data_IF_349017328693
#
_entry.id   IF_349017328693
#
_cell.length_a   1.000
_cell.length_b   1.000
_cell.length_c   1.000
_cell.angle_alpha   90.00
_cell.angle_beta   90.00
_cell.angle_gamma   90.00
#
_symmetry.space_group_name_H-M   'P 1'
#
loop_
_entity.id
_entity.type
_entity.pdbx_description
1 polymer ?
#
# COMPACT_ATOMS: atom_id res chain seq x y z
N UNK A 1 -11.21 -2.35 -17.36
CA UNK A 1 -10.13 -3.00 -17.27
C UNK A 1 -10.40 -4.32 -17.85
N UNK A 2 -9.58 -5.00 -19.23
CA UNK A 2 -9.53 -6.43 -19.47
C UNK A 2 -8.77 -7.25 -18.94
N UNK A 3 -10.13 -8.20 -18.37
CA UNK A 3 -9.10 -9.44 -17.08
C UNK A 3 -8.94 -10.48 -18.08
N UNK A 4 -8.39 -10.73 -18.92
CA UNK A 4 -8.40 -11.50 -19.82
C UNK A 4 -6.95 -11.64 -19.99
N UNK A 5 -5.77 -10.50 -20.21
CA UNK A 5 -4.38 -10.37 -19.97
C UNK A 5 -3.84 -10.45 -18.37
N UNK A 6 -4.57 -11.24 -17.41
CA UNK A 6 -3.93 -11.31 -16.24
C UNK A 6 -4.66 -13.07 -15.47
N UNK A 7 -3.42 -13.13 -15.00
CA UNK A 7 -3.31 -14.89 -14.95
C UNK A 7 -4.00 -14.87 -13.07
N UNK A 8 -3.52 -14.00 -12.61
CA UNK A 8 -4.02 -14.16 -11.15
C UNK A 8 -3.79 -12.46 -10.64
N UNK A 9 -4.37 -11.86 -9.66
CA UNK A 9 -4.69 -10.47 -9.00
C UNK A 9 -4.26 -10.81 -7.73
N UNK A 10 -3.76 -9.48 -6.70
CA UNK A 10 -3.97 -9.78 -5.24
C UNK A 10 -5.57 -8.76 -5.01
N UNK A 11 -5.63 -9.26 -3.13
CA UNK A 11 -6.46 -8.40 -2.69
C UNK A 11 -5.75 -8.08 -1.34
N UNK A 12 -5.91 -7.04 -0.97
CA UNK A 12 -4.81 -6.38 0.59
C UNK A 12 -5.96 -5.45 1.24
N UNK A 13 -6.06 -5.78 2.15
CA UNK A 13 -5.93 -4.87 3.42
C UNK A 13 -4.46 -3.71 3.70
N UNK A 14 -4.84 -3.11 4.93
CA UNK A 14 -3.98 -2.34 4.69
C UNK A 14 -3.42 -2.62 7.24
N UNK A 15 -2.59 -2.88 7.53
CA UNK A 15 -2.52 -2.95 8.48
C UNK A 15 -2.32 -1.96 9.05
N UNK A 16 -2.06 -1.60 10.66
CA UNK A 16 -1.76 -0.49 11.38
C UNK A 16 -0.32 0.01 11.37
N UNK A 17 0.57 -0.14 10.65
CA UNK A 17 1.78 0.10 10.26
C UNK A 17 1.63 0.47 9.08
N UNK A 18 0.94 0.13 7.55
CA UNK A 18 0.72 0.57 6.65
C UNK A 18 0.94 -0.24 5.68
N UNK A 19 1.28 -1.65 6.38
CA UNK A 19 1.53 -2.84 5.17
C UNK A 19 0.38 -3.32 4.69
N UNK A 20 0.15 -3.82 3.15
CA UNK A 20 -0.43 -4.64 2.80
C UNK A 20 -0.14 -6.02 3.33
N UNK A 21 -1.75 -6.19 3.85
CA UNK A 21 -1.68 -7.52 4.02
C UNK A 21 -2.52 -8.32 3.24
N UNK A 22 -2.75 -9.68 2.79
CA UNK A 22 -3.71 -9.99 1.30
C UNK A 22 -3.28 -11.28 0.91
N UNK A 23 -3.64 -11.54 0.18
CA UNK A 23 -3.32 -13.04 -0.68
C UNK A 23 -3.00 -12.77 -2.25
N UNK A 24 -2.41 -13.69 -3.20
CA UNK A 24 -2.55 -13.72 -4.60
C UNK A 24 -3.42 -15.21 -4.89
N UNK A 25 -4.56 -14.36 -5.74
CA UNK A 25 -5.38 -15.40 -6.07
C UNK A 25 -5.59 -15.48 -7.69
N UNK A 26 -5.49 -16.77 -8.14
CA UNK A 26 -6.19 -16.86 -9.31
C UNK A 26 -7.01 -15.99 -10.26
N UNK A 27 -7.03 -16.04 -11.09
CA UNK A 27 -8.03 -14.64 -12.31
C UNK A 27 -8.99 -15.74 -12.16
N UNK A 28 -9.37 -16.65 -11.79
CA UNK A 28 -11.25 -17.46 -11.89
C UNK A 28 -11.17 -17.43 -10.67
N UNK A 29 -10.99 -16.77 -9.47
CA UNK A 29 -12.04 -16.61 -8.61
C UNK A 29 -12.18 -14.68 -7.96
N UNK A 30 -11.83 -14.26 -9.67
CA UNK A 30 -12.12 -12.66 -9.34
C UNK A 30 -13.95 -12.37 -8.82
N UNK A 31 -14.46 -13.29 -10.07
CA UNK A 31 -15.83 -13.02 -9.93
C UNK A 31 -16.75 -13.43 -8.69
N UNK A 32 -15.94 -14.09 -7.16
CA UNK A 32 -16.41 -14.80 -6.08
C UNK A 32 -15.53 -13.39 -5.04
N UNK A 33 -15.10 -12.68 -5.90
CA UNK A 33 -14.55 -11.06 -4.81
C UNK A 33 -15.39 -10.47 -3.64
N UNK A 34 -16.63 -9.78 -3.91
CA UNK A 34 -17.51 -9.20 -3.84
C UNK A 34 -18.45 -10.28 -2.56
N UNK A 35 -18.26 -11.38 -2.75
CA UNK A 35 -19.24 -12.30 -1.61
C UNK A 35 -18.29 -12.62 -0.44
N UNK A 36 -17.70 -12.66 -0.21
CA UNK A 36 -17.04 -12.49 1.09
C UNK A 36 -16.32 -13.71 1.15
N UNK A 37 -15.83 -14.26 0.27
CA UNK A 37 -15.25 -15.86 0.21
C UNK A 37 -13.96 -15.75 0.77
N UNK A 38 -13.22 -14.81 0.49
CA UNK A 38 -12.10 -14.39 0.99
C UNK A 38 -11.88 -13.87 2.43
N UNK A 39 -10.57 -14.42 2.60
CA UNK A 39 -10.41 -14.26 4.20
C UNK A 39 -9.25 -14.43 4.43
N UNK A 40 -8.84 -14.00 5.66
CA UNK A 40 -7.62 -13.15 6.23
C UNK A 40 -7.99 -12.99 7.86
N UNK A 41 -6.92 -13.90 8.45
CA UNK A 41 -6.75 -14.18 10.33
C UNK A 41 -6.96 -12.55 10.68
N UNK A 42 -7.54 -11.89 11.32
CA UNK A 42 -8.10 -11.09 12.16
C UNK A 42 -6.64 -10.05 12.78
N UNK A 43 -6.57 -11.09 13.36
CA UNK A 43 -4.63 -10.52 13.87
C UNK A 43 -3.76 -10.00 12.95
N UNK A 44 -3.89 -10.62 11.43
CA UNK A 44 -3.10 -10.26 10.54
C UNK A 44 -3.09 -8.27 10.50
N UNK A 45 -4.13 -7.91 10.92
CA UNK A 45 -3.88 -6.37 11.02
C UNK A 45 -3.33 -5.88 12.28
N UNK A 46 -3.17 -6.69 12.78
CA UNK A 46 -2.60 -6.01 14.57
C UNK A 46 -1.60 -6.75 14.67
N UNK A 47 -0.64 -6.54 13.70
CA UNK A 47 0.94 -6.99 13.98
C UNK A 47 1.81 -5.82 14.51
N UNK A 48 3.03 -6.54 15.45
CA UNK A 48 3.92 -5.21 15.60
C UNK A 48 4.74 -4.74 14.21
N UNK A 49 5.40 -3.64 14.19
CA UNK A 49 6.45 -3.05 13.34
C UNK A 49 7.40 -4.19 12.49
N UNK A 50 7.68 -5.29 13.08
CA UNK A 50 8.57 -6.69 13.07
C UNK A 50 7.45 -7.55 12.18
N UNK A 51 6.27 -7.34 12.09
CA UNK A 51 5.44 -8.45 11.42
C UNK A 51 5.29 -9.93 12.05
N UNK A 52 5.14 -9.58 13.57
CA UNK A 52 4.76 -10.92 14.82
C UNK A 52 4.02 -10.38 14.97
N UNK A 53 3.37 -11.81 15.88
CA UNK A 53 2.29 -11.23 16.78
C UNK A 53 2.31 -10.47 17.99
N UNK A 54 1.05 -9.43 18.43
CA UNK A 54 1.79 -8.70 19.45
C UNK A 54 2.02 -9.56 21.18
N UNK A 55 2.39 -10.05 21.38
CA UNK A 55 2.07 -10.78 22.79
C UNK A 55 0.93 -10.34 23.70
N UNK A 56 0.46 -11.68 23.88
CA UNK A 56 -0.76 -11.44 24.75
C UNK A 56 -1.79 -10.73 23.74
N UNK A 57 -2.01 -10.34 22.23
CA UNK A 57 -3.47 -10.42 21.65
C UNK A 57 -4.43 -11.21 22.18
N UNK A 58 -5.49 -10.30 22.43
CA UNK A 58 -6.95 -11.30 22.19
C UNK A 58 -6.85 -11.67 20.84
N UNK A 59 -6.65 -11.59 19.74
CA UNK A 59 -6.56 -11.95 18.50
C UNK A 59 -6.12 -13.24 17.92
N UNK A 60 -5.14 -13.53 18.63
CA UNK A 60 -4.30 -14.65 18.58
C UNK A 60 -4.65 -15.84 19.78
N UNK A 61 -5.07 -15.17 20.98
CA UNK A 61 -4.64 -16.18 22.03
C UNK A 61 -5.67 -16.67 22.60
N UNK A 62 -7.11 -15.66 22.32
CA UNK A 62 -8.27 -15.56 22.91
C UNK A 62 -9.33 -16.39 22.07
N UNK A 63 -9.13 -15.57 20.68
CA UNK A 63 -10.18 -15.93 19.82
C UNK A 63 -9.54 -17.32 19.02
N UNK A 64 -8.48 -17.15 18.92
CA UNK A 64 -8.19 -18.78 18.18
C UNK A 64 -7.60 -18.37 17.17
N UNK A 65 -7.31 -16.55 16.79
CA UNK A 65 -6.50 -16.27 15.32
C UNK A 65 -7.57 -17.08 14.61
N UNK A 66 -9.00 -15.95 15.09
CA UNK A 66 -10.34 -16.11 14.20
C UNK A 66 -10.02 -15.29 12.86
N UNK A 67 -10.59 -15.98 11.84
CA UNK A 67 -10.36 -15.14 10.09
C UNK A 67 -11.85 -14.59 10.52
N UNK A 68 -11.47 -12.84 9.35
CA UNK A 68 -12.30 -11.99 9.18
C UNK A 68 -12.76 -12.28 7.94
N UNK A 69 -13.81 -11.53 7.22
CA UNK A 69 -14.24 -11.87 5.95
C UNK A 69 -13.82 -9.88 5.20
N UNK A 70 -12.74 -10.37 3.66
CA UNK A 70 -12.36 -9.34 3.60
C UNK A 70 -13.73 -9.17 2.24
N UNK A 71 -13.91 -8.05 1.75
CA UNK A 71 -14.63 -7.45 0.95
C UNK A 71 -13.97 -6.40 0.54
N UNK A 72 -14.70 -6.00 -1.08
CA UNK A 72 -13.86 -4.87 -1.77
C UNK A 72 -14.08 -3.27 -1.34
N UNK A 73 -13.32 -2.65 -1.64
CA UNK A 73 -13.96 -0.94 -1.23
C UNK A 73 -14.24 -0.37 -2.79
N UNK A 74 -15.39 0.61 -2.87
CA UNK A 74 -15.47 1.11 -3.83
C UNK A 74 -14.38 1.31 -5.03
N UNK A 75 -12.98 1.84 -4.60
CA UNK A 75 -11.63 2.05 -5.63
C UNK A 75 -11.77 0.83 -6.56
N UNK A 76 -12.39 -0.19 -6.25
CA UNK A 76 -12.08 -1.52 -7.62
C UNK A 76 -10.99 -1.80 -7.70
N UNK A 77 -10.25 -2.75 -8.78
CA UNK A 77 -9.07 -2.90 -9.08
C UNK A 77 -8.19 -1.88 -9.24
N UNK A 78 -6.62 -2.01 -9.10
CA UNK A 78 -5.87 -1.17 -9.04
C UNK A 78 -4.84 -1.78 -9.82
N UNK A 79 -4.18 -0.85 -10.61
CA UNK A 79 -3.14 -1.88 -11.76
C UNK A 79 -1.87 -1.87 -10.79
N UNK A 80 -0.69 -2.68 -11.24
CA UNK A 80 0.19 -3.07 -10.82
C UNK A 80 1.12 -2.63 -11.89
N UNK A 81 1.52 -1.47 -12.29
CA UNK A 81 2.62 -1.39 -13.76
C UNK A 81 4.13 -1.80 -13.36
N UNK A 82 4.08 -1.79 -12.13
CA UNK A 82 6.00 -1.84 -12.22
C UNK A 82 6.33 -3.57 -11.73
N UNK A 83 5.63 -4.52 -11.78
CA UNK A 83 5.41 -5.81 -12.09
C UNK A 83 5.73 -6.45 -13.68
N UNK A 84 7.14 -7.35 -13.93
CA UNK A 84 6.74 -7.71 -15.13
C UNK A 84 5.76 -8.45 -15.64
N UNK A 85 5.06 -9.48 -14.94
CA UNK A 85 3.69 -9.99 -14.96
C UNK A 85 2.73 -8.84 -14.78
N UNK A 86 1.63 -8.92 -15.81
CA UNK A 86 0.90 -8.16 -15.55
C UNK A 86 -0.37 -8.80 -14.36
N UNK A 87 -0.44 -7.92 -13.67
CA UNK A 87 -1.69 -8.07 -12.05
C UNK A 87 -2.08 -6.61 -11.46
N UNK A 88 -2.88 -6.86 -10.96
CA UNK A 88 -3.72 -5.89 -10.45
C UNK A 88 -3.80 -5.86 -8.26
N UNK A 89 -4.59 -5.44 -8.07
CA UNK A 89 -5.03 -5.73 -6.40
C UNK A 89 -6.11 -4.69 -6.46
N UNK A 90 -7.03 -5.82 -5.30
CA UNK A 90 -8.20 -5.42 -5.31
C UNK A 90 -8.07 -4.84 -3.44
N UNK A 91 -8.00 -3.42 -3.24
CA UNK A 91 -8.20 -2.86 -1.92
C UNK A 91 -9.81 -3.40 -0.77
N UNK A 92 -9.29 -3.91 0.09
CA UNK A 92 -10.31 -4.73 0.48
C UNK A 92 -10.63 -3.80 2.39
N UNK A 93 -11.96 -4.18 2.31
CA UNK A 93 -12.11 -3.64 3.88
C UNK A 93 -12.41 -5.09 4.55
N UNK A 94 -12.13 -5.09 6.07
CA UNK A 94 -11.93 -6.13 6.85
C UNK A 94 -13.14 -6.65 7.76
N UNK A 95 -14.21 -7.34 7.60
CA UNK A 95 -15.23 -7.32 8.24
C UNK A 95 -15.11 -8.28 9.71
N UNK A 96 -15.82 -8.73 10.53
CA UNK A 96 -15.66 -9.66 11.28
C UNK A 96 -16.99 -10.79 10.74
N UNK A 97 -17.15 -12.27 11.16
CA UNK A 97 -17.61 -13.33 9.93
C UNK A 97 -19.42 -12.52 10.63
N UNK A 98 -19.74 -12.11 11.39
CA UNK A 98 -21.24 -11.65 11.06
C UNK A 98 -21.28 -10.44 10.08
N UNK A 99 -20.56 -9.86 9.20
CA UNK A 99 -20.07 -8.73 8.39
C UNK A 99 -20.30 -7.56 9.63
N UNK A 100 -19.78 -7.45 10.71
CA UNK A 100 -19.65 -6.40 11.14
C UNK A 100 -18.00 -5.63 10.92
N UNK A 101 -17.99 -4.56 10.79
CA UNK A 101 -17.08 -3.91 10.65
C UNK A 101 -15.20 -3.94 11.40
N UNK A 102 -14.86 -4.88 11.16
CA UNK A 102 -13.80 -4.97 12.06
C UNK A 102 -13.01 -4.13 12.82
N UNK A 103 -13.12 -3.56 13.86
CA UNK A 103 -12.93 -2.36 14.79
C UNK A 103 -11.02 -2.04 14.31
N UNK A 104 -10.29 -3.23 14.25
CA UNK A 104 -9.14 -3.12 14.01
C UNK A 104 -8.29 -2.94 12.78
N UNK A 105 -9.52 -2.60 11.79
CA UNK A 105 -8.94 -1.72 10.36
C UNK A 105 -8.97 -0.41 9.92
N UNK A 106 -8.01 0.14 10.05
CA UNK A 106 -7.76 1.34 9.78
C UNK A 106 -8.59 2.33 9.13
N UNK A 107 -8.87 1.86 8.02
CA UNK A 107 -9.87 2.03 7.08
C UNK A 107 -11.39 2.16 7.87
N UNK A 108 -11.57 1.25 8.29
CA UNK A 108 -12.75 1.68 9.08
C UNK A 108 -12.91 2.92 10.00
N UNK A 109 -12.02 2.83 10.45
CA UNK A 109 -11.32 4.03 11.97
C UNK A 109 -11.80 5.27 11.01
N UNK A 110 -10.99 5.10 9.79
CA UNK A 110 -11.01 7.41 8.76
C UNK A 110 -12.63 6.86 8.79
N UNK A 111 -12.95 5.96 8.14
CA UNK A 111 -14.65 5.96 7.72
C UNK A 111 -15.32 6.68 8.17
N UNK A 112 -15.34 6.02 9.42
CA UNK A 112 -16.41 6.83 10.69
C UNK A 112 -15.52 8.26 11.38
N UNK A 113 -14.41 8.93 11.12
CA UNK A 113 -14.20 10.07 11.36
C UNK A 113 -14.70 11.12 9.84
N UNK A 114 -14.47 10.78 8.88
CA UNK A 114 -14.93 11.20 7.40
C UNK A 114 -16.73 11.40 7.92
N UNK A 115 -16.92 10.31 7.81
CA UNK A 115 -19.08 10.05 8.43
C UNK A 115 -18.98 11.49 9.61
N UNK A 116 -18.47 11.54 10.60
CA UNK A 116 -18.76 12.81 11.34
C UNK A 116 -18.37 13.68 10.80
N UNK A 117 -17.74 14.21 9.54
CA UNK A 117 -17.57 15.47 8.91
C UNK A 117 -18.87 15.40 8.00
N UNK A 118 -19.03 14.50 7.08
CA UNK A 118 -19.93 14.26 6.02
C UNK A 118 -21.22 14.85 6.96
N UNK A 119 -21.91 14.22 8.33
CA UNK A 119 -23.14 14.85 8.73
C UNK A 119 -22.78 16.20 9.03
N UNK A 120 -22.07 17.24 9.03
CA UNK A 120 -21.89 18.95 9.24
C UNK A 120 -21.80 19.12 7.67
N UNK A 121 -21.93 18.32 7.04
CA UNK A 121 -21.96 19.01 6.15
C UNK A 121 -21.02 19.65 5.10
N UNK A 122 -19.47 19.03 5.85
CA UNK A 122 -18.39 19.25 5.56
C UNK A 122 -17.44 18.29 4.92
N UNK A 123 -16.53 18.61 3.90
CA UNK A 123 -15.63 18.28 3.04
C UNK A 123 -14.41 18.18 3.29
N UNK A 124 -13.79 16.81 3.77
CA UNK A 124 -12.20 16.76 4.12
C UNK A 124 -11.39 16.76 3.03
N UNK A 125 -10.73 18.00 3.00
CA UNK A 125 -9.07 17.64 1.63
C UNK A 125 -8.35 17.07 2.59
N UNK A 126 -7.38 16.54 2.04
CA UNK A 126 -6.67 16.46 2.67
C UNK A 126 -5.12 16.11 1.52
N UNK A 127 -3.97 15.96 1.24
CA UNK A 127 -2.97 15.56 0.84
C UNK A 127 -2.38 14.84 1.84
N UNK A 128 -1.23 13.88 1.03
CA UNK A 128 0.10 13.01 1.75
C UNK A 128 1.48 13.27 0.91
N UNK A 129 2.41 13.63 2.05
CA UNK A 129 3.68 14.18 1.65
C UNK A 129 4.49 12.38 1.89
N UNK A 130 4.72 12.22 1.08
CA UNK A 130 5.90 10.91 1.20
C UNK A 130 7.37 11.03 1.01
N UNK A 131 8.16 10.72 2.43
CA UNK A 131 9.48 10.96 2.56
C UNK A 131 10.68 10.16 2.43
N UNK A 132 11.22 9.61 1.25
CA UNK A 132 12.17 8.61 1.51
C UNK A 132 13.49 8.56 1.09
N UNK A 133 13.94 7.47 1.17
CA UNK A 133 15.60 7.78 0.53
C UNK A 133 15.82 6.06 -0.12
N UNK A 134 16.29 6.87 -1.60
CA UNK A 134 16.75 5.69 -2.21
C UNK A 134 18.20 4.63 -1.64
N UNK A 135 18.49 3.74 -1.60
CA UNK A 135 19.48 3.03 -1.15
C UNK A 135 19.92 1.76 -1.88
N UNK A 136 21.13 1.69 -1.85
CA UNK A 136 21.61 0.57 -2.07
C UNK A 136 22.09 -0.32 -1.29
N UNK A 137 20.82 -1.71 -1.79
CA UNK A 137 20.71 -3.02 -0.61
C UNK A 137 21.71 -3.93 -0.94
N UNK A 138 22.78 -3.90 -2.08
CA UNK A 138 23.45 -4.99 -2.82
C UNK A 138 24.21 -5.55 -1.66
N UNK A 139 24.62 -4.93 -0.18
CA UNK A 139 25.22 -5.61 0.80
C UNK A 139 24.23 -5.65 2.05
N UNK A 140 25.11 -5.94 3.01
CA UNK A 140 24.73 -6.62 4.40
C UNK A 140 23.87 -5.32 5.05
N UNK A 141 25.05 -3.75 4.78
CA UNK A 141 24.49 -2.47 5.55
C UNK A 141 24.04 -2.03 4.01
N UNK A 142 23.05 -1.09 4.62
CA UNK A 142 22.69 -0.12 3.37
C UNK A 142 23.60 0.89 3.17
N UNK A 143 23.30 1.32 1.99
CA UNK A 143 24.49 2.51 1.19
C UNK A 143 23.95 3.23 0.63
N UNK A 144 24.41 4.66 0.24
CA UNK A 144 23.78 5.61 -0.61
C UNK A 144 23.45 4.73 -2.01
N UNK A 145 22.31 5.38 -2.98
CA UNK A 145 22.68 4.79 -4.31
C UNK A 145 23.19 5.41 -5.40
N UNK A 146 23.51 4.35 -5.80
CA UNK A 146 24.79 4.68 -7.26
C UNK A 146 24.19 5.42 -7.98
N UNK A 147 24.24 7.01 -8.39
CA UNK A 147 23.95 7.92 -9.10
C UNK A 147 24.31 7.25 -10.83
N UNK A 148 23.08 7.18 -11.55
CA UNK A 148 23.02 6.47 -12.79
C UNK A 148 23.83 7.13 -13.83
N UNK A 149 23.95 8.28 -13.56
CA UNK A 149 24.66 9.38 -14.76
C UNK A 149 26.29 8.85 -14.57
N UNK A 150 26.63 9.08 -13.15
CA UNK A 150 28.19 9.29 -12.77
C UNK A 150 28.55 7.98 -12.66
N UNK A 151 27.82 7.00 -11.84
CA UNK A 151 28.36 5.64 -11.60
C UNK A 151 29.33 6.09 -10.03
N UNK A 152 28.82 6.98 -9.44
CA UNK A 152 28.98 6.96 -8.08
C UNK A 152 27.85 6.35 -7.35
N UNK A 153 28.40 6.69 -5.78
CA UNK A 153 27.35 6.89 -4.72
C UNK A 153 27.26 8.27 -4.60
N UNK A 154 26.03 8.21 -4.28
CA UNK A 154 25.35 9.81 -4.17
C UNK A 154 25.61 10.15 -2.75
N UNK A 155 25.74 11.51 -2.44
CA UNK A 155 26.70 12.49 -1.79
C UNK A 155 25.56 13.71 -1.11
N UNK A 156 24.97 13.61 -0.20
CA UNK A 156 23.63 13.65 0.33
C UNK A 156 24.03 15.66 0.90
N UNK A 157 23.86 16.17 -0.49
CA UNK A 157 23.95 17.68 0.08
C UNK A 157 23.61 18.53 -1.38
N UNK A 158 22.57 18.19 -1.44
CA UNK A 158 21.68 18.46 -2.83
C UNK A 158 20.57 18.53 -2.87
N UNK A 159 20.12 19.90 -1.45
CA UNK A 159 18.53 20.28 -1.36
C UNK A 159 18.26 21.11 -2.55
N UNK A 160 17.10 20.72 -3.26
CA UNK A 160 15.98 20.84 -4.24
C UNK A 160 17.35 20.82 -5.28
N UNK A 161 17.49 20.49 -5.47
CA UNK A 161 18.50 20.06 -6.52
C UNK A 161 18.08 19.05 -7.64
N UNK A 162 17.77 20.18 -8.97
CA UNK A 162 17.23 19.93 -10.19
C UNK A 162 17.91 18.29 -10.42
N UNK A 163 19.65 18.89 -10.68
CA UNK A 163 20.19 18.14 -11.14
C UNK A 163 20.23 16.79 -10.54
N UNK A 164 19.98 16.45 -8.81
CA UNK A 164 20.11 15.00 -8.61
C UNK A 164 19.08 14.09 -9.04
N UNK A 165 17.24 15.29 -9.35
CA UNK A 165 16.50 14.33 -9.50
C UNK A 165 16.47 14.02 -11.42
N UNK A 166 17.12 14.49 -12.03
CA UNK A 166 17.45 14.54 -12.87
C UNK A 166 18.49 12.70 -13.23
N UNK A 167 19.51 12.91 -12.55
CA UNK A 167 20.05 11.82 -12.43
C UNK A 167 19.30 9.98 -11.90
N UNK A 168 17.67 10.64 -11.81
CA UNK A 168 17.14 9.50 -11.48
C UNK A 168 16.18 9.94 -11.71
N UNK A 169 16.17 9.96 -13.93
CA UNK A 169 14.64 10.64 -14.32
C UNK A 169 14.03 9.28 -14.74
N UNK A 170 14.56 8.46 -14.60
CA UNK A 170 13.61 7.27 -15.01
C UNK A 170 12.84 6.51 -14.13
N UNK A 171 13.21 6.35 -13.11
CA UNK A 171 12.41 6.18 -11.86
C UNK A 171 11.72 7.16 -11.67
N UNK A 172 11.55 8.53 -11.76
CA UNK A 172 10.48 9.60 -11.47
C UNK A 172 9.65 9.53 -12.65
N UNK A 173 10.15 9.43 -13.92
CA UNK A 173 8.95 8.95 -15.16
C UNK A 173 8.19 7.72 -14.92
N UNK A 174 8.72 6.67 -14.27
CA UNK A 174 8.11 5.20 -14.24
C UNK A 174 7.17 5.76 -13.57
N UNK A 175 7.91 6.31 -11.93
CA UNK A 175 6.25 6.80 -10.69
C UNK A 175 5.71 7.27 -11.11
N UNK A 176 5.58 8.09 -12.35
CA UNK A 176 4.81 9.31 -12.28
C UNK A 176 3.27 8.27 -13.32
N UNK A 177 4.08 7.67 -14.41
CA UNK A 177 3.50 6.36 -15.13
C UNK A 177 2.40 5.70 -14.28
N UNK A 178 3.66 4.80 -13.22
CA UNK A 178 2.42 4.15 -12.40
C UNK A 178 1.47 4.91 -11.65
N UNK A 179 1.50 5.94 -10.96
CA UNK A 179 0.75 7.27 -10.58
C UNK A 179 -0.80 7.56 -11.42
N UNK A 180 0.23 7.07 -12.75
CA UNK A 180 -1.28 8.10 -13.40
C UNK A 180 -2.14 6.55 -13.45
N UNK A 181 -1.77 5.56 -14.12
CA UNK A 181 -2.35 4.61 -14.55
C UNK A 181 -2.96 3.89 -13.06
N UNK A 182 -2.65 4.30 -11.69
CA UNK A 182 -3.39 3.66 -10.82
C UNK A 182 -4.28 4.91 -10.39
N UNK A 183 -4.51 6.27 -11.07
CA UNK A 183 -5.47 7.16 -11.00
C UNK A 183 -4.96 7.73 -9.72
N UNK A 184 -3.84 8.22 -9.28
CA UNK A 184 -2.84 8.80 -8.10
C UNK A 184 -2.73 10.03 -9.05
N UNK A 185 -3.21 11.14 -8.11
CA UNK A 185 -2.55 12.74 -8.68
C UNK A 185 -1.40 13.16 -8.21
N UNK A 186 -0.39 12.36 -8.65
CA UNK A 186 1.29 12.96 -8.28
C UNK A 186 1.77 14.33 -8.79
N UNK A 187 1.94 14.86 -7.28
CA UNK A 187 2.21 16.71 -8.10
C UNK A 187 3.69 16.94 -7.82
N UNK A 188 4.01 16.30 -7.15
CA UNK A 188 5.69 17.50 -7.06
C UNK A 188 6.38 16.24 -6.40
N UNK A 189 7.49 16.18 -6.75
CA UNK A 189 8.65 15.22 -6.47
C UNK A 189 9.87 16.70 -6.24
N UNK A 190 10.80 16.65 -5.10
CA UNK A 190 11.61 17.12 -5.04
C UNK A 190 13.16 16.30 -4.51
N UNK A 191 14.07 16.73 -4.13
CA UNK A 191 15.71 16.26 -3.14
C UNK A 191 15.61 17.02 -1.96
N UNK A 192 15.41 16.59 -0.88
CA UNK A 192 15.86 16.82 0.18
C UNK A 192 17.18 16.84 0.87
N UNK A 193 17.27 17.30 2.05
CA UNK A 193 19.23 17.05 2.57
C UNK A 193 19.12 15.71 2.96
N UNK A 194 20.19 15.10 2.41
CA UNK A 194 20.49 13.77 2.70
C UNK A 194 20.96 12.92 1.97
N UNK A 195 20.32 11.84 1.52
CA UNK A 195 20.62 10.73 0.97
C UNK A 195 19.22 10.59 0.09
N UNK A 196 18.01 11.47 0.41
CA UNK A 196 16.55 11.21 -0.28
C UNK A 196 16.19 12.07 -1.40
#
# INVERSE_FOLDING_TARGET
MDLNQFRTFRVATCDLNGQMRGKRLPISDYDTVDQGAIKLPLSALNLDVWGSDIKNSPLVFETGDADGILLPTDRGPVPMPWLDVPTFFVPMWTYEVDRTPFAGDPRHALARVLDRYATRGWQVVAATELEFYLVDDSHENLSPPINPQSGRPLVGRAYMSLRQLDSFDAYFSELYDACELMGIDAQTAISEAGLG
#
